data_IF_545129353402
#
_entry.id   IF_545129353402
#
_cell.length_a   1.000
_cell.length_b   1.000
_cell.length_c   1.000
_cell.angle_alpha   90.00
_cell.angle_beta   90.00
_cell.angle_gamma   90.00
#
_symmetry.space_group_name_H-M   'P 1'
#
loop_
_entity.id
_entity.type
_entity.pdbx_description
1 polymer ?
#
# COMPACT_ATOMS: atom_id res chain seq x y z
N UNK A 1 3.95 -7.96 -7.42
CA UNK A 1 5.07 -7.33 -7.79
C UNK A 1 5.77 -7.36 -6.41
N UNK A 2 6.99 -7.75 -6.19
CA UNK A 2 7.93 -7.63 -5.30
C UNK A 2 8.51 -6.24 -4.99
N UNK A 3 8.25 -5.07 -5.53
CA UNK A 3 8.86 -4.02 -5.32
C UNK A 3 8.05 -2.73 -6.01
N UNK A 4 6.63 -2.85 -5.95
CA UNK A 4 5.64 -1.75 -6.03
C UNK A 4 6.26 -0.02 -5.74
N UNK A 5 5.49 0.64 -6.44
CA UNK A 5 5.33 1.62 -6.38
C UNK A 5 3.95 2.14 -5.74
N UNK A 6 4.06 3.19 -4.66
CA UNK A 6 3.14 3.80 -3.72
C UNK A 6 1.94 3.88 -4.83
N UNK A 7 1.58 4.22 -6.09
CA UNK A 7 0.63 3.88 -6.77
C UNK A 7 0.37 2.75 -7.32
N UNK A 8 1.09 1.56 -7.92
CA UNK A 8 0.81 0.55 -7.98
C UNK A 8 0.01 -0.56 -6.74
N UNK A 9 0.76 -0.05 -5.44
CA UNK A 9 -0.12 -0.34 -3.99
C UNK A 9 -2.00 0.30 -3.78
N UNK A 10 -1.73 1.69 -4.18
CA UNK A 10 -2.69 2.65 -3.87
C UNK A 10 -4.06 1.48 -5.49
N UNK A 11 -3.63 1.34 -6.17
CA UNK A 11 -4.33 0.21 -7.40
C UNK A 11 -4.52 -0.74 -7.30
N UNK A 12 -3.64 -1.31 -6.22
CA UNK A 12 -4.28 -2.84 -5.72
C UNK A 12 -5.04 -3.08 -4.57
N UNK A 13 -5.18 -2.04 -4.17
CA UNK A 13 -5.86 -1.96 -2.62
C UNK A 13 -7.37 -0.90 -2.55
N UNK A 14 -7.44 -0.79 -4.08
CA UNK A 14 -8.57 0.02 -4.30
C UNK A 14 -9.97 -0.44 -4.04
N UNK A 15 -10.11 -1.24 -3.76
CA UNK A 15 -11.40 -2.20 -3.75
C UNK A 15 -11.52 -2.69 -2.27
N UNK A 16 -11.25 -2.33 -1.45
CA UNK A 16 -10.70 -2.08 0.33
C UNK A 16 -10.91 -1.31 0.85
N UNK A 17 -12.50 -0.49 1.23
CA UNK A 17 -12.95 0.33 1.54
C UNK A 17 -12.64 0.30 3.50
N UNK A 18 -11.61 1.93 3.57
CA UNK A 18 -11.14 2.10 4.60
C UNK A 18 -11.54 3.33 5.35
N UNK A 19 -12.21 3.46 6.65
CA UNK A 19 -13.06 4.78 7.01
C UNK A 19 -11.84 5.44 7.86
N UNK A 20 -11.11 4.91 8.73
CA UNK A 20 -10.67 5.30 9.80
C UNK A 20 -8.86 6.04 9.44
N UNK A 21 -7.63 5.27 8.52
CA UNK A 21 -6.79 5.59 8.37
C UNK A 21 -6.78 6.71 7.33
N UNK A 22 -7.36 6.72 6.16
CA UNK A 22 -7.01 7.23 5.19
C UNK A 22 -6.30 6.89 4.14
N UNK A 23 -5.63 5.38 3.96
CA UNK A 23 -4.79 4.19 3.31
C UNK A 23 -3.53 4.62 3.85
N UNK A 24 -3.00 5.94 4.56
CA UNK A 24 -1.83 6.58 4.59
C UNK A 24 -0.84 5.39 4.97
N UNK A 25 -1.34 4.74 6.40
CA UNK A 25 -0.68 3.92 7.29
C UNK A 25 -0.32 3.21 7.01
N UNK A 26 -1.51 2.10 5.99
CA UNK A 26 -1.67 0.50 4.66
C UNK A 26 -0.78 0.82 3.66
N UNK A 27 -0.86 1.95 3.09
CA UNK A 27 0.54 2.66 2.03
C UNK A 27 1.61 1.93 2.54
N UNK A 28 2.15 3.32 3.81
CA UNK A 28 3.16 3.11 4.36
C UNK A 28 3.63 1.31 4.78
N UNK A 29 2.84 0.34 5.56
CA UNK A 29 3.18 -0.53 6.32
C UNK A 29 3.45 -1.38 4.83
N UNK A 30 2.78 -1.53 3.69
CA UNK A 30 3.10 -1.92 2.50
C UNK A 30 4.40 -1.78 1.95
N UNK A 31 4.55 -1.05 1.64
CA UNK A 31 6.10 -0.49 1.14
C UNK A 31 7.34 -0.91 2.21
N UNK A 32 6.82 -0.71 3.33
CA UNK A 32 7.98 -1.11 4.62
C UNK A 32 8.74 -2.17 4.12
N UNK A 33 7.52 -3.58 3.80
CA UNK A 33 8.30 -4.73 4.03
C UNK A 33 8.17 -5.34 2.58
N UNK A 34 7.81 -4.46 1.77
CA UNK A 34 8.39 -4.80 0.02
C UNK A 34 9.72 -3.86 -0.49
N UNK A 35 10.47 -3.00 0.41
CA UNK A 35 11.47 -2.20 -0.01
C UNK A 35 12.71 -3.06 0.43
N UNK A 36 13.20 -3.92 0.85
CA UNK A 36 13.91 -4.59 0.49
C UNK A 36 14.20 -6.56 0.48
N UNK A 37 14.55 -7.07 -0.41
CA UNK A 37 15.58 -8.16 -0.56
C UNK A 37 16.52 -7.99 -1.25
#
# INVERSE_FOLDING_TARGET
NPHPSEGEVKKAISGNLCRCTGYVKIVEAILSVTSKT
#
